data_IF_754689062607
#
_entry.id   IF_754689062607
#
_cell.length_a   1.000
_cell.length_b   1.000
_cell.length_c   1.000
_cell.angle_alpha   90.00
_cell.angle_beta   90.00
_cell.angle_gamma   90.00
#
_symmetry.space_group_name_H-M   'P 1'
#
loop_
_entity.id
_entity.type
_entity.pdbx_description
1 polymer ?
#
# COMPACT_ATOMS: atom_id res chain seq x y z
N UNK A 1 -39.00 -38.66 -30.90
CA UNK A 1 -37.92 -38.00 -29.73
C UNK A 1 -37.66 -39.54 -28.49
N UNK A 2 -36.57 -40.32 -28.55
CA UNK A 2 -36.31 -40.94 -27.66
C UNK A 2 -36.12 -40.67 -26.29
N UNK A 3 -37.23 -41.10 -24.58
CA UNK A 3 -36.73 -40.46 -23.75
C UNK A 3 -35.87 -41.02 -23.31
N UNK A 4 -34.95 -39.90 -22.71
CA UNK A 4 -34.01 -40.22 -21.26
C UNK A 4 -34.37 -41.19 -20.35
N UNK A 5 -33.18 -42.43 -20.15
CA UNK A 5 -34.11 -43.25 -19.29
C UNK A 5 -33.46 -42.36 -18.14
N UNK A 6 -34.75 -42.09 -17.04
CA UNK A 6 -34.63 -41.34 -15.92
C UNK A 6 -33.41 -41.73 -15.29
N UNK A 7 -32.66 -43.26 -15.05
CA UNK A 7 -31.61 -44.05 -14.27
C UNK A 7 -30.61 -42.83 -14.79
N UNK A 8 -30.59 -43.07 -15.99
CA UNK A 8 -29.06 -42.38 -16.46
C UNK A 8 -28.98 -40.55 -16.45
N UNK A 9 -30.12 -39.91 -16.33
CA UNK A 9 -30.17 -38.71 -15.88
C UNK A 9 -30.09 -38.50 -14.16
N UNK A 10 -30.19 -39.76 -13.28
CA UNK A 10 -30.20 -39.82 -11.97
C UNK A 10 -28.16 -39.87 -11.52
N UNK A 11 -27.70 -41.09 -13.06
CA UNK A 11 -26.21 -41.29 -12.79
C UNK A 11 -25.68 -39.91 -13.60
N UNK A 12 -25.73 -39.02 -14.50
CA UNK A 12 -25.44 -37.65 -15.06
C UNK A 12 -25.45 -36.71 -14.07
N UNK A 13 -26.69 -36.67 -13.01
CA UNK A 13 -26.61 -35.30 -11.89
C UNK A 13 -25.68 -36.07 -10.65
N UNK A 14 -25.73 -37.82 -10.29
CA UNK A 14 -24.99 -37.75 -9.37
C UNK A 14 -23.50 -37.85 -9.47
N UNK A 15 -22.79 -38.73 -11.06
CA UNK A 15 -21.56 -38.75 -11.01
C UNK A 15 -20.84 -37.88 -12.06
N UNK A 16 -21.59 -37.06 -13.26
CA UNK A 16 -21.28 -36.18 -13.77
C UNK A 16 -20.50 -34.72 -13.17
N UNK A 17 -20.87 -34.58 -12.07
CA UNK A 17 -20.27 -33.73 -11.14
C UNK A 17 -18.87 -34.02 -10.37
N UNK A 18 -18.63 -35.08 -10.15
CA UNK A 18 -17.70 -36.09 -9.92
C UNK A 18 -16.72 -36.18 -10.71
N UNK A 19 -16.66 -36.70 -11.94
CA UNK A 19 -16.23 -37.02 -13.13
C UNK A 19 -15.64 -35.68 -13.53
N UNK A 20 -16.66 -34.53 -13.86
CA UNK A 20 -16.10 -33.17 -14.27
C UNK A 20 -15.02 -32.75 -13.25
N UNK A 21 -14.89 -33.24 -11.96
CA UNK A 21 -14.18 -32.52 -10.71
C UNK A 21 -12.89 -33.32 -10.89
N UNK A 22 -13.24 -34.86 -11.38
CA UNK A 22 -11.87 -35.44 -11.18
C UNK A 22 -10.94 -35.46 -12.84
N UNK A 23 -11.70 -35.14 -13.90
CA UNK A 23 -11.15 -34.38 -15.00
C UNK A 23 -10.77 -32.76 -14.81
N UNK A 24 -10.73 -32.38 -13.93
CA UNK A 24 -10.31 -30.58 -13.50
C UNK A 24 -9.10 -30.79 -13.04
N UNK A 25 -9.22 -32.01 -12.01
CA UNK A 25 -8.08 -32.18 -11.04
C UNK A 25 -7.00 -33.03 -11.96
N UNK A 26 -7.49 -33.64 -13.12
CA UNK A 26 -6.38 -34.45 -14.15
C UNK A 26 -5.66 -33.42 -15.02
N UNK A 27 -6.33 -32.23 -15.18
CA UNK A 27 -6.01 -31.37 -16.54
C UNK A 27 -4.99 -30.72 -15.50
N UNK A 28 -5.72 -29.89 -14.27
CA UNK A 28 -4.36 -29.37 -13.36
C UNK A 28 -3.21 -30.18 -13.34
N UNK A 29 -3.23 -31.66 -13.09
CA UNK A 29 -1.45 -31.98 -13.07
C UNK A 29 -1.01 -32.11 -14.17
N UNK A 30 -1.29 -32.02 -15.01
CA UNK A 30 -0.65 -31.81 -16.46
C UNK A 30 -0.13 -30.53 -16.62
N UNK A 31 -0.48 -29.20 -15.58
CA UNK A 31 0.09 -28.19 -16.38
C UNK A 31 1.31 -27.96 -14.84
N UNK A 32 1.87 -26.90 -14.81
CA UNK A 32 3.15 -27.07 -13.52
C UNK A 32 2.99 -26.70 -12.88
N UNK A 33 3.05 -27.74 -11.65
CA UNK A 33 2.68 -27.92 -9.97
C UNK A 33 3.93 -27.38 -9.23
N UNK A 34 4.27 -26.58 -8.38
CA UNK A 34 5.65 -26.24 -7.89
C UNK A 34 5.74 -27.99 -6.98
N UNK A 35 7.21 -28.02 -6.97
CA UNK A 35 7.87 -28.84 -6.56
C UNK A 35 7.56 -28.90 -4.98
N UNK A 36 7.73 -30.50 -4.62
CA UNK A 36 7.38 -30.36 -3.20
C UNK A 36 8.19 -29.89 -2.01
N UNK A 37 9.51 -29.65 -2.58
CA UNK A 37 10.96 -28.63 -1.72
C UNK A 37 9.76 -27.54 -1.98
N UNK A 38 9.52 -26.58 -2.99
CA UNK A 38 9.54 -25.15 -2.99
C UNK A 38 8.21 -24.94 -2.20
N UNK A 39 7.11 -26.09 -2.03
CA UNK A 39 6.30 -26.20 -0.85
C UNK A 39 6.77 -25.97 0.50
N UNK A 40 7.60 -26.77 0.99
CA UNK A 40 7.94 -27.24 1.90
C UNK A 40 8.96 -25.83 2.41
N UNK A 41 9.44 -25.26 1.68
CA UNK A 41 9.84 -23.82 1.77
C UNK A 41 9.71 -22.64 1.34
N UNK A 42 8.59 -22.46 0.79
CA UNK A 42 7.86 -21.03 -0.07
C UNK A 42 9.51 -20.22 0.30
N UNK A 43 10.54 -19.87 -0.97
CA UNK A 43 11.25 -18.39 -1.01
C UNK A 43 10.73 -17.29 -0.68
N UNK A 44 11.02 -17.21 0.51
CA UNK A 44 10.15 -15.68 1.14
C UNK A 44 11.81 -14.71 0.73
N UNK A 45 11.25 -13.68 0.31
CA UNK A 45 12.03 -12.35 -0.16
C UNK A 45 12.54 -12.11 1.34
N UNK A 46 13.88 -11.98 1.69
CA UNK A 46 14.06 -11.26 2.77
C UNK A 46 14.72 -10.36 3.05
N UNK A 47 14.32 -8.86 3.47
CA UNK A 47 14.88 -7.75 3.20
C UNK A 47 16.88 -8.27 3.58
N UNK A 48 17.30 -7.49 2.99
CA UNK A 48 19.03 -7.39 3.12
C UNK A 48 18.94 -6.50 4.23
N UNK A 49 20.10 -6.54 5.38
CA UNK A 49 20.34 -5.56 6.80
C UNK A 49 21.45 -5.16 6.31
N UNK A 50 21.30 -3.65 6.77
CA UNK A 50 22.24 -2.78 6.74
C UNK A 50 23.14 -2.36 7.89
N UNK A 51 24.32 -3.19 8.54
CA UNK A 51 24.69 -2.68 9.72
C UNK A 51 25.96 -2.02 10.39
N UNK A 52 26.18 -0.87 11.31
CA UNK A 52 27.32 -0.17 11.26
C UNK A 52 28.08 -1.40 12.09
N UNK A 53 29.14 -0.63 12.32
CA UNK A 53 30.24 -1.60 12.64
C UNK A 53 30.13 -1.68 14.41
N UNK A 54 29.60 -1.22 15.15
CA UNK A 54 28.97 -1.59 16.23
C UNK A 54 27.42 -2.08 16.57
N UNK A 55 27.47 -2.81 15.51
CA UNK A 55 26.04 -3.19 15.48
C UNK A 55 24.73 -3.52 14.80
N UNK A 56 24.90 -1.77 15.31
CA UNK A 56 23.01 -1.07 14.82
C UNK A 56 22.78 -0.62 13.56
N UNK A 57 21.68 -0.89 13.42
CA UNK A 57 20.90 -1.36 11.83
C UNK A 57 20.89 -0.26 11.45
N UNK A 58 21.30 0.66 10.55
CA UNK A 58 21.55 1.67 9.57
C UNK A 58 20.25 1.66 8.71
N UNK A 59 19.83 0.71 8.19
CA UNK A 59 18.62 0.73 7.40
C UNK A 59 18.53 -1.04 6.54
N UNK A 60 17.71 -1.14 5.72
CA UNK A 60 17.30 -2.40 5.15
C UNK A 60 16.88 -2.07 3.91
N UNK A 61 17.76 -3.16 2.70
CA UNK A 61 17.20 -2.95 1.30
C UNK A 61 16.28 -4.25 1.46
N UNK A 62 15.22 -3.81 0.52
CA UNK A 62 13.99 -4.64 0.44
C UNK A 62 13.34 -4.40 -0.71
N UNK A 63 12.39 -4.94 -1.35
CA UNK A 63 11.70 -5.22 -2.81
C UNK A 63 10.01 -4.30 -1.92
N UNK A 64 10.19 -5.20 -0.74
CA UNK A 64 8.85 -5.09 -0.12
C UNK A 64 9.52 -5.04 1.56
N UNK A 65 9.22 -4.14 2.14
CA UNK A 65 8.99 -4.15 3.63
C UNK A 65 8.10 -5.14 4.43
N UNK A 66 9.12 -6.13 4.48
CA UNK A 66 8.47 -7.44 5.13
C UNK A 66 9.18 -7.46 6.60
N UNK A 67 8.88 -7.87 7.69
CA UNK A 67 9.14 -8.46 9.02
C UNK A 67 8.03 -9.42 9.40
N UNK A 68 8.37 -10.49 9.55
CA UNK A 68 7.36 -12.07 9.51
C UNK A 68 7.17 -12.18 10.91
N UNK A 69 5.69 -11.65 11.14
CA UNK A 69 5.02 -11.71 12.39
C UNK A 69 5.10 -13.61 12.66
N UNK A 70 5.55 -13.59 13.96
CA UNK A 70 5.25 -15.15 14.32
C UNK A 70 3.71 -15.61 14.73
N UNK A 71 2.97 -16.91 14.62
CA UNK A 71 1.51 -16.78 15.06
C UNK A 71 1.43 -16.49 16.58
N UNK A 72 2.37 -16.80 17.44
CA UNK A 72 2.24 -16.83 18.66
C UNK A 72 2.23 -15.33 19.50
N UNK A 73 2.70 -14.47 18.15
CA UNK A 73 2.75 -12.79 18.70
C UNK A 73 1.55 -12.46 18.11
N UNK A 74 0.61 -13.11 17.17
CA UNK A 74 -0.48 -12.32 16.67
C UNK A 74 -1.60 -12.38 18.06
N UNK A 75 -1.90 -11.19 17.98
CA UNK A 75 -3.53 -10.91 18.83
C UNK A 75 -4.53 -11.73 18.31
N UNK A 76 -4.88 -12.46 19.58
CA UNK A 76 -5.81 -13.92 19.27
C UNK A 76 -7.17 -12.98 18.40
N UNK A 77 -7.47 -11.74 18.62
CA UNK A 77 -8.56 -11.16 17.80
C UNK A 77 -8.37 -10.91 16.48
N UNK A 78 -7.62 -11.20 16.29
CA UNK A 78 -6.65 -10.47 14.34
C UNK A 78 -7.07 -11.81 14.09
N UNK A 79 -6.70 -13.57 14.62
CA UNK A 79 -7.37 -14.48 13.96
C UNK A 79 -8.43 -14.88 13.81
N UNK A 80 -8.69 -14.34 15.07
CA UNK A 80 -10.79 -14.76 14.96
C UNK A 80 -11.59 -13.42 14.10
N UNK A 81 -10.91 -12.56 13.85
CA UNK A 81 -11.45 -11.70 12.52
C UNK A 81 -11.22 -11.97 11.42
N UNK A 82 -10.11 -12.62 11.22
CA UNK A 82 -9.69 -13.12 9.65
C UNK A 82 -10.65 -14.90 9.52
N UNK A 83 -10.61 -15.65 10.53
CA UNK A 83 -10.95 -16.56 10.61
C UNK A 83 -13.21 -16.54 10.20
N UNK A 84 -13.20 -15.46 11.04
CA UNK A 84 -14.72 -15.15 10.96
C UNK A 84 -15.11 -14.66 9.49
N UNK A 85 -14.32 -13.78 9.03
CA UNK A 85 -14.58 -13.04 7.89
C UNK A 85 -13.87 -14.37 6.54
N UNK A 86 -13.24 -14.58 6.36
CA UNK A 86 -12.26 -15.35 5.42
C UNK A 86 -13.00 -16.86 5.27
N UNK A 87 -12.65 -17.62 6.36
CA UNK A 87 -13.24 -19.00 6.32
C UNK A 87 -13.93 -19.69 7.87
N UNK A 88 -14.51 -19.31 8.21
CA UNK A 88 -15.26 -19.73 9.14
C UNK A 88 -14.92 -21.15 9.72
N UNK A 89 -14.82 -22.29 8.62
CA UNK A 89 -14.58 -23.51 8.97
C UNK A 89 -12.89 -24.11 9.15
N UNK A 90 -12.45 -22.93 9.26
CA UNK A 90 -10.73 -22.95 8.96
C UNK A 90 -10.41 -24.38 9.18
N UNK A 91 -10.60 -24.57 10.73
CA UNK A 91 -9.76 -25.72 11.31
C UNK A 91 -10.88 -27.51 10.87
N UNK A 92 -11.75 -27.24 10.09
CA UNK A 92 -12.51 -28.17 10.26
C UNK A 92 -12.69 -28.63 8.82
N UNK A 93 -11.46 -28.49 8.08
CA UNK A 93 -11.12 -28.74 6.49
C UNK A 93 -9.86 -28.85 6.40
N UNK A 94 -9.26 -29.95 5.56
CA UNK A 94 -7.75 -29.84 4.85
C UNK A 94 -7.78 -29.07 3.54
N UNK A 95 -7.82 -27.99 3.67
CA UNK A 95 -7.52 -26.95 2.50
C UNK A 95 -8.47 -27.20 1.55
N UNK A 96 -9.46 -27.50 1.64
CA UNK A 96 -10.66 -27.48 0.86
C UNK A 96 -11.84 -27.43 1.64
N UNK A 97 -13.05 -26.32 1.92
CA UNK A 97 -14.27 -26.47 2.49
C UNK A 97 -15.18 -26.87 1.73
N UNK A 98 -15.49 -28.45 1.35
CA UNK A 98 -16.60 -28.62 0.29
C UNK A 98 -17.72 -28.06 0.49
N UNK A 99 -18.43 -27.91 1.86
CA UNK A 99 -19.61 -27.27 2.54
C UNK A 99 -19.54 -25.92 2.01
N UNK A 100 -18.97 -25.38 1.64
CA UNK A 100 -18.59 -23.96 1.88
C UNK A 100 -18.48 -23.85 0.40
N UNK A 101 -18.25 -24.42 -0.81
CA UNK A 101 -17.78 -24.96 -1.79
C UNK A 101 -19.50 -24.79 -2.66
N UNK A 102 -20.05 -25.88 -1.86
CA UNK A 102 -21.55 -26.88 -2.33
C UNK A 102 -22.36 -25.35 -1.82
N UNK A 103 -22.13 -24.44 -0.59
CA UNK A 103 -22.78 -23.76 -0.34
C UNK A 103 -22.64 -22.29 -1.85
N UNK A 104 -21.56 -21.80 -1.71
CA UNK A 104 -21.40 -20.82 -2.84
C UNK A 104 -22.12 -21.18 -4.09
N UNK A 105 -21.76 -22.63 -4.45
CA UNK A 105 -22.35 -22.63 -5.65
C UNK A 105 -24.23 -22.59 -5.92
N UNK A 106 -24.48 -23.35 -5.11
CA UNK A 106 -26.47 -23.11 -4.84
C UNK A 106 -26.61 -21.86 -4.25
N UNK A 107 -26.17 -21.15 -4.10
CA UNK A 107 -26.18 -19.57 -4.09
C UNK A 107 -25.76 -18.22 -4.97
N UNK A 108 -24.70 -19.20 -6.05
CA UNK A 108 -24.16 -18.56 -6.59
C UNK A 108 -23.49 -16.80 -6.34
N UNK A 109 -22.98 -17.45 -4.83
CA UNK A 109 -22.06 -16.45 -4.07
C UNK A 109 -22.19 -15.49 -3.42
N UNK A 110 -23.73 -15.42 -3.45
CA UNK A 110 -24.74 -14.42 -2.99
C UNK A 110 -24.54 -14.88 -0.80
N UNK A 111 -24.59 -15.52 -0.60
CA UNK A 111 -24.22 -16.08 0.80
C UNK A 111 -23.08 -16.54 1.00
N UNK A 112 -21.60 -15.82 0.58
CA UNK A 112 -20.48 -16.01 0.91
C UNK A 112 -19.91 -16.74 -0.01
N UNK A 113 -18.42 -16.39 -0.26
CA UNK A 113 -17.20 -17.14 -1.01
C UNK A 113 -16.92 -18.19 -0.60
N UNK A 114 -16.67 -19.31 -1.42
CA UNK A 114 -16.31 -21.16 -1.23
C UNK A 114 -14.63 -21.04 -0.92
N UNK A 115 -13.99 -19.90 -1.10
CA UNK A 115 -11.95 -19.65 -1.24
C UNK A 115 -11.78 -20.13 0.25
N UNK A 116 -10.98 -21.22 0.81
CA UNK A 116 -10.32 -21.03 2.32
C UNK A 116 -9.46 -20.22 2.08
N UNK A 117 -8.62 -19.96 3.39
CA UNK A 117 -7.47 -19.17 3.64
C UNK A 117 -6.52 -19.99 2.60
N UNK A 118 -6.11 -21.09 2.82
CA UNK A 118 -5.27 -21.91 2.55
C UNK A 118 -5.38 -21.85 1.16
N UNK A 119 -6.25 -21.64 0.15
CA UNK A 119 -6.50 -21.86 -1.30
C UNK A 119 -5.69 -20.33 -1.64
N UNK A 120 -6.37 -19.15 -0.99
CA UNK A 120 -5.71 -17.89 -1.05
C UNK A 120 -4.53 -17.70 -0.74
N UNK A 121 -3.59 -18.28 0.50
CA UNK A 121 -2.10 -18.69 0.47
C UNK A 121 -1.76 -19.47 -1.02
N UNK A 122 -2.20 -20.76 -1.05
CA UNK A 122 -1.56 -21.22 -2.31
C UNK A 122 -1.71 -20.17 -3.49
N UNK A 123 -2.24 -19.43 -4.22
CA UNK A 123 -2.27 -17.98 -4.76
C UNK A 123 -1.75 -17.05 -4.64
N UNK A 124 -1.46 -16.54 -3.59
CA UNK A 124 -0.03 -15.48 -3.10
C UNK A 124 1.28 -16.56 -3.41
N UNK A 125 0.78 -17.62 -3.33
CA UNK A 125 2.84 -18.27 -3.54
C UNK A 125 3.05 -18.89 -4.80
N UNK A 126 2.02 -19.07 -5.40
CA UNK A 126 2.29 -19.85 -6.53
C UNK A 126 1.22 -20.15 -8.16
N UNK A 127 0.58 -18.99 -7.82
CA UNK A 127 0.12 -18.37 -8.96
C UNK A 127 0.19 -17.02 -9.22
N UNK A 128 1.02 -16.97 -10.24
CA UNK A 128 1.41 -16.04 -11.04
C UNK A 128 0.04 -14.91 -11.24
N UNK A 129 -0.14 -13.91 -10.01
CA UNK A 129 -0.82 -12.45 -10.66
C UNK A 129 -1.36 -12.70 -12.36
N UNK A 130 -1.06 -13.16 -12.76
CA UNK A 130 -1.16 -12.96 -14.85
C UNK A 130 -2.60 -12.93 -14.63
N UNK A 131 -3.12 -11.50 -14.99
CA UNK A 131 -4.24 -11.38 -15.36
C UNK A 131 -4.99 -12.14 -16.34
N UNK A 132 -5.56 -13.41 -15.99
CA UNK A 132 -6.16 -14.42 -16.90
C UNK A 132 -7.53 -13.63 -17.07
N UNK A 133 -7.69 -13.00 -18.24
CA UNK A 133 -8.67 -12.38 -18.53
C UNK A 133 -10.29 -12.75 -18.48
N UNK A 134 -9.66 -13.93 -18.62
CA UNK A 134 -11.13 -15.12 -19.16
C UNK A 134 -11.55 -15.47 -17.53
N UNK A 135 -12.88 -15.39 -17.14
CA UNK A 135 -13.85 -16.88 -16.86
C UNK A 135 -13.42 -17.91 -16.59
N UNK A 136 -13.20 -18.31 -17.69
CA UNK A 136 -13.40 -19.80 -18.06
C UNK A 136 -11.88 -20.56 -17.83
N UNK A 137 -10.73 -19.69 -18.02
CA UNK A 137 -9.66 -19.93 -17.57
C UNK A 137 -9.47 -19.92 -15.95
N UNK A 138 -9.72 -19.64 -15.30
CA UNK A 138 -9.87 -19.15 -14.03
C UNK A 138 -10.71 -20.42 -13.36
N UNK A 139 -11.90 -20.28 -13.54
CA UNK A 139 -12.34 -21.61 -13.76
C UNK A 139 -11.93 -22.99 -13.75
N UNK A 140 -11.72 -23.42 -14.55
CA UNK A 140 -11.26 -24.51 -14.87
C UNK A 140 -9.26 -24.86 -15.13
N UNK A 141 -8.75 -24.02 -15.13
CA UNK A 141 -7.19 -24.35 -14.53
C UNK A 141 -6.49 -23.96 -13.53
N UNK A 142 -7.05 -22.48 -12.97
CA UNK A 142 -6.32 -21.73 -11.74
C UNK A 142 -6.87 -22.47 -10.38
N UNK A 143 -8.46 -22.64 -10.62
CA UNK A 143 -8.95 -23.13 -9.32
C UNK A 143 -8.35 -24.60 -9.29
N UNK A 144 -8.54 -25.57 -9.62
CA UNK A 144 -8.04 -27.34 -9.63
C UNK A 144 -6.90 -26.63 -9.17
N UNK A 145 -5.97 -25.92 -9.69
CA UNK A 145 -4.57 -25.60 -9.49
C UNK A 145 -4.50 -25.24 -7.80
N UNK A 146 -5.42 -24.22 -7.29
CA UNK A 146 -4.99 -23.98 -5.76
C UNK A 146 -5.63 -24.91 -4.75
N UNK A 147 -6.68 -25.51 -5.61
CA UNK A 147 -6.97 -26.54 -4.47
C UNK A 147 -6.26 -28.11 -4.52
N UNK A 148 -5.09 -28.41 -5.33
CA UNK A 148 -4.11 -29.15 -5.56
C UNK A 148 -3.06 -28.79 -4.14
N UNK A 149 -2.66 -27.52 -4.59
CA UNK A 149 -1.60 -26.91 -3.62
C UNK A 149 -2.25 -26.39 -2.27
N UNK A 150 -2.98 -25.93 -1.76
CA UNK A 150 -3.91 -26.30 -0.63
C UNK A 150 -3.93 -27.15 -0.11
N UNK A 151 -4.33 -28.42 -0.50
CA UNK A 151 -3.95 -29.88 -0.11
C UNK A 151 -3.00 -30.34 0.37
N UNK A 152 -1.56 -29.83 -0.28
CA UNK A 152 -0.68 -30.13 -0.27
C UNK A 152 0.13 -29.08 1.00
N UNK A 153 -0.22 -28.03 0.96
CA UNK A 153 0.41 -27.31 1.98
C UNK A 153 -0.10 -27.21 3.44
N UNK A 154 -1.72 -28.10 3.36
CA UNK A 154 -2.29 -28.60 4.60
C UNK A 154 -1.82 -29.91 5.61
N UNK A 155 -0.67 -30.84 4.32
CA UNK A 155 0.10 -31.62 4.32
C UNK A 155 1.27 -31.51 5.04
N UNK A 156 2.31 -30.10 5.00
CA UNK A 156 3.20 -29.75 5.37
C UNK A 156 3.38 -28.64 6.13
N UNK A 157 2.24 -28.10 6.47
CA UNK A 157 2.35 -26.78 7.43
C UNK A 157 0.60 -27.09 8.46
N UNK A 158 1.30 -26.57 9.12
CA UNK A 158 0.15 -26.67 10.56
C UNK A 158 -0.73 -25.73 10.43
N UNK A 159 -2.36 -25.87 11.18
CA UNK A 159 -2.97 -24.51 10.89
C UNK A 159 -2.82 -22.79 11.09
N UNK A 160 -1.73 -23.32 12.13
CA UNK A 160 -1.43 -21.92 13.13
C UNK A 160 -0.19 -21.31 11.91
N UNK A 161 0.58 -21.99 11.50
CA UNK A 161 1.69 -21.33 10.48
C UNK A 161 1.25 -21.26 9.16
N UNK A 162 -0.16 -21.58 8.63
CA UNK A 162 -1.09 -21.29 7.50
C UNK A 162 -1.46 -19.78 7.74
N UNK A 163 -2.01 -19.28 8.89
CA UNK A 163 -2.67 -18.21 8.93
C UNK A 163 -0.90 -17.12 9.27
N UNK A 164 0.03 -17.52 10.31
CA UNK A 164 0.90 -16.83 10.15
C UNK A 164 1.33 -16.26 8.19
N UNK A 165 1.68 -17.68 7.45
CA UNK A 165 2.35 -17.28 6.04
C UNK A 165 1.27 -16.78 5.63
N UNK A 166 0.13 -16.54 5.46
CA UNK A 166 -1.31 -15.79 4.66
C UNK A 166 -0.95 -14.39 5.28
N UNK A 167 -1.01 -14.25 6.42
CA UNK A 167 -0.45 -12.63 7.00
C UNK A 167 0.26 -12.39 6.98
N UNK A 168 1.52 -12.84 6.72
CA UNK A 168 2.53 -12.38 6.48
C UNK A 168 3.09 -12.22 4.65
N UNK A 169 2.31 -12.60 3.91
CA UNK A 169 2.07 -12.58 2.61
C UNK A 169 1.45 -11.67 1.69
N UNK A 170 0.25 -10.92 2.22
CA UNK A 170 -0.48 -10.54 1.82
C UNK A 170 -0.02 -9.01 1.55
N UNK A 171 -0.25 -8.61 0.42
CA UNK A 171 0.01 -7.09 0.24
C UNK A 171 -0.99 -6.21 0.53
N UNK A 172 -0.89 -5.25 1.68
CA UNK A 172 -1.78 -3.81 2.27
C UNK A 172 -1.36 -2.84 1.21
N UNK A 173 -0.59 -2.66 0.26
CA UNK A 173 -0.49 -1.46 -0.22
C UNK A 173 0.10 -0.56 0.34
N UNK A 174 0.74 0.74 -0.29
CA UNK A 174 1.11 1.42 0.55
C UNK A 174 2.11 0.98 0.99
N UNK A 175 3.20 0.13 0.29
CA UNK A 175 4.45 -0.62 0.79
C UNK A 175 4.47 -1.57 1.85
N UNK A 176 3.37 -1.84 2.36
CA UNK A 176 2.90 -2.95 3.53
C UNK A 176 2.67 -3.80 2.94
N UNK A 177 3.43 -5.07 3.19
CA UNK A 177 3.77 -6.29 3.08
C UNK A 177 3.72 -6.81 3.99
N UNK A 178 2.80 -7.96 4.25
CA UNK A 178 2.62 -8.70 5.61
C UNK A 178 2.00 -8.01 6.89
N UNK A 179 1.02 -8.26 7.70
CA UNK A 179 0.71 -7.70 8.93
C UNK A 179 1.47 -6.79 9.68
N UNK A 180 2.55 -7.24 10.21
CA UNK A 180 3.30 -6.50 10.43
C UNK A 180 3.64 -4.98 10.21
N UNK A 181 4.22 -5.32 8.29
CA UNK A 181 4.31 -3.86 8.07
C UNK A 181 2.99 -3.22 7.92
N UNK A 182 1.86 -3.88 7.87
CA UNK A 182 0.77 -2.91 7.66
C UNK A 182 0.53 -2.75 9.06
N UNK A 183 0.63 -3.32 10.07
CA UNK A 183 0.19 -2.20 11.68
C UNK A 183 1.56 -1.14 12.31
N UNK A 184 2.85 -1.26 11.35
CA UNK A 184 3.13 -0.20 11.51
C UNK A 184 3.01 0.88 10.53
N UNK A 185 2.73 0.63 9.31
CA UNK A 185 2.29 1.93 8.03
C UNK A 185 0.63 2.60 8.78
N UNK A 186 0.49 1.87 9.02
CA UNK A 186 -1.52 2.06 9.39
C UNK A 186 -2.00 2.81 10.65
N UNK A 187 -1.15 2.39 11.85
CA UNK A 187 -1.15 2.51 13.04
C UNK A 187 -0.43 2.78 14.02
N UNK A 188 1.42 2.71 13.09
CA UNK A 188 2.50 3.14 13.67
C UNK A 188 2.90 2.34 15.12
N UNK A 189 2.08 1.20 15.05
CA UNK A 189 2.70 -0.29 15.77
C UNK A 189 3.16 -1.50 15.72
N UNK A 190 3.45 -2.40 16.49
CA UNK A 190 3.69 -3.63 15.84
C UNK A 190 2.05 -4.17 15.99
N UNK A 191 2.48 -5.55 15.01
CA UNK A 191 0.94 -6.13 14.93
C UNK A 191 0.88 -6.78 16.24
N UNK A 192 1.40 -7.23 17.16
CA UNK A 192 1.05 -7.61 18.05
C UNK A 192 0.48 -6.60 19.24
N UNK A 193 0.52 -5.78 19.12
CA UNK A 193 -0.32 -4.53 19.61
C UNK A 193 -1.65 -4.22 19.26
N UNK A 194 -1.79 -4.63 17.76
CA UNK A 194 -3.25 -3.74 17.13
C UNK A 194 -4.38 -3.77 18.19
N UNK A 195 -4.96 -3.17 18.49
CA UNK A 195 -7.06 -3.45 18.70
C UNK A 195 -7.50 -4.31 18.10
N UNK A 196 -9.65 -4.57 18.30
CA UNK A 196 -10.05 -5.40 18.42
C UNK A 196 -10.34 -4.37 16.27
N UNK A 197 -10.62 -3.02 16.41
CA UNK A 197 -10.86 -2.61 15.47
C UNK A 197 -9.59 -2.36 14.52
N UNK A 198 -8.89 -2.48 14.61
CA UNK A 198 -7.60 -2.04 14.07
C UNK A 198 -7.77 -3.72 12.92
N UNK A 199 -7.48 -4.45 13.57
CA UNK A 199 -7.31 -5.97 13.27
C UNK A 199 -8.47 -6.33 12.21
N UNK A 200 -9.80 -5.48 12.35
CA UNK A 200 -10.76 -6.08 12.18
C UNK A 200 -10.63 -4.93 10.51
N UNK A 201 -10.48 -3.68 10.79
CA UNK A 201 -10.14 -2.90 9.41
C UNK A 201 -8.82 -3.61 8.50
N UNK A 202 -8.07 -4.77 8.92
CA UNK A 202 -6.76 -4.87 8.09
C UNK A 202 -7.16 -6.10 7.38
N UNK A 203 -7.86 -7.03 8.56
CA UNK A 203 -8.42 -8.06 7.97
C UNK A 203 -9.97 -7.77 6.65
N UNK A 204 -10.38 -6.46 6.69
CA UNK A 204 -10.95 -6.13 6.13
C UNK A 204 -10.57 -5.74 4.21
N UNK A 205 -9.28 -5.40 4.41
CA UNK A 205 -8.30 -5.09 3.56
C UNK A 205 -8.31 -6.25 2.84
N UNK A 206 -7.85 -7.53 3.21
CA UNK A 206 -7.62 -9.28 2.72
C UNK A 206 -8.57 -9.31 1.75
N UNK A 207 -9.85 -8.60 1.05
CA UNK A 207 -10.93 -8.60 0.26
C UNK A 207 -10.41 -8.24 -0.95
N UNK A 208 -9.41 -7.14 -1.30
CA UNK A 208 -9.10 -6.23 -2.15
C UNK A 208 -8.18 -5.11 -1.46
N UNK A 209 -7.44 -4.82 -1.16
CA UNK A 209 -6.63 -3.86 -0.84
C UNK A 209 -6.17 -2.54 -1.33
N UNK A 210 -6.42 -2.18 -2.82
CA UNK A 210 -6.38 -1.63 -3.88
C UNK A 210 -8.08 -0.96 -3.74
N UNK A 211 -9.17 -1.38 -3.76
CA UNK A 211 -10.70 -1.18 -3.27
C UNK A 211 -10.59 -0.72 -1.78
N UNK A 212 -10.03 -1.28 -1.19
CA UNK A 212 -10.58 -1.02 0.54
C UNK A 212 -9.11 -0.13 1.18
N UNK A 213 -8.15 0.96 0.21
CA UNK A 213 -7.37 1.83 1.05
C UNK A 213 -8.13 2.94 2.00
N UNK A 214 -7.55 2.68 3.16
CA UNK A 214 -8.07 3.37 3.98
C UNK A 214 -7.65 5.05 3.94
N UNK A 215 -6.35 5.07 3.07
CA UNK A 215 -6.34 6.49 2.45
C UNK A 215 -6.86 7.47 1.30
N UNK A 216 -7.49 6.66 0.79
CA UNK A 216 -7.75 6.99 -0.54
C UNK A 216 -9.69 6.84 -0.43
N UNK A 217 -10.46 5.95 0.29
CA UNK A 217 -11.50 5.57 0.33
C UNK A 217 -11.71 5.19 1.90
N UNK A 218 -11.83 5.81 2.99
CA UNK A 218 -11.76 5.97 4.34
C UNK A 218 -13.45 5.63 4.72
N UNK A 219 -14.64 5.81 4.15
CA UNK A 219 -15.94 5.51 4.24
C UNK A 219 -16.12 3.87 4.15
N UNK A 220 -15.84 3.48 2.93
CA UNK A 220 -15.91 2.49 2.00
C UNK A 220 -15.00 1.17 3.05
N UNK A 221 -13.99 2.12 3.89
CA UNK A 221 -13.35 0.64 4.18
C UNK A 221 -13.56 0.28 5.78
N UNK A 222 -14.77 1.77 6.47
CA UNK A 222 -15.14 1.97 7.68
C UNK A 222 -16.19 0.78 7.22
N UNK A 223 -17.22 0.82 6.55
CA UNK A 223 -17.87 -0.04 6.30
C UNK A 223 -17.57 -1.66 6.17
N UNK A 224 -16.23 -1.94 5.30
CA UNK A 224 -15.97 -3.01 5.36
C UNK A 224 -15.14 -3.58 6.85
N UNK A 225 -14.57 -2.60 7.40
CA UNK A 225 -14.74 -2.78 8.61
C UNK A 225 -15.43 -3.39 9.69
N UNK A 226 -16.74 -2.57 9.04
CA UNK A 226 -18.14 -2.71 10.23
C UNK A 226 -18.44 -4.12 10.02
N UNK A 227 -18.79 -4.89 8.61
CA UNK A 227 -18.94 -6.54 7.93
C UNK A 227 -17.83 -6.86 9.09
N UNK A 228 -16.93 -6.96 9.22
CA UNK A 228 -15.42 -7.77 10.02
C UNK A 228 -15.70 -8.08 11.59
N UNK A 229 -16.64 -6.97 12.11
CA UNK A 229 -17.49 -6.92 13.25
C UNK A 229 -18.23 -7.39 13.34
N UNK A 230 -19.23 -7.55 12.24
CA UNK A 230 -20.41 -8.24 12.22
C UNK A 230 -20.47 -9.78 11.83
N UNK A 231 -19.00 -10.13 11.64
CA UNK A 231 -18.99 -11.57 11.03
C UNK A 231 -17.95 -11.79 12.85
N UNK A 232 -17.13 -11.38 13.30
CA UNK A 232 -16.79 -11.81 14.23
C UNK A 232 -18.00 -12.31 15.67
N UNK A 233 -19.34 -10.96 15.79
CA UNK A 233 -20.08 -11.26 16.49
C UNK A 233 -21.22 -12.46 16.21
N UNK A 234 -21.46 -12.41 15.01
CA UNK A 234 -21.78 -13.90 13.89
C UNK A 234 -21.27 -14.95 15.08
N UNK A 235 -20.13 -15.61 14.68
CA UNK A 235 -19.63 -16.53 14.57
C UNK A 235 -19.01 -16.53 16.50
N UNK A 236 -19.66 -15.45 17.35
CA UNK A 236 -19.09 -15.72 18.54
C UNK A 236 -17.97 -15.63 19.07
N UNK A 237 -17.31 -14.56 18.41
CA UNK A 237 -15.94 -14.24 18.77
C UNK A 237 -15.89 -12.87 19.45
N UNK A 238 -17.00 -11.88 19.29
CA UNK A 238 -17.20 -10.60 20.19
C UNK A 238 -18.95 -10.62 20.50
N UNK A 239 -18.65 -9.92 21.19
CA UNK A 239 -20.18 -9.47 21.84
C UNK A 239 -21.33 -8.55 20.97
N UNK A 240 -22.37 -8.82 20.95
CA UNK A 240 -22.74 -7.57 20.00
C UNK A 240 -22.82 -6.31 20.45
N UNK A 241 -23.32 -6.39 21.44
CA UNK A 241 -23.35 -4.77 22.62
C UNK A 241 -21.71 -4.08 22.07
N UNK A 242 -20.32 -4.98 21.94
CA UNK A 242 -19.06 -4.70 21.86
C UNK A 242 -18.92 -4.69 20.43
N UNK A 243 -19.66 -5.05 19.75
CA UNK A 243 -19.23 -4.90 18.05
C UNK A 243 -19.93 -3.27 17.57
N UNK A 244 -21.55 -3.29 18.30
CA UNK A 244 -22.38 -1.86 17.79
C UNK A 244 -21.34 -0.94 18.44
N UNK A 245 -20.32 -0.89 19.20
CA UNK A 245 -19.58 -0.06 19.99
C UNK A 245 -18.48 0.60 19.28
N UNK A 246 -17.90 -1.17 18.81
CA UNK A 246 -16.67 -0.90 18.02
C UNK A 246 -16.85 -0.12 16.42
N UNK A 247 -18.16 -0.46 16.03
CA UNK A 247 -18.64 0.24 14.51
C UNK A 247 -18.89 1.48 14.64
N UNK A 248 -18.67 2.24 15.81
CA UNK A 248 -19.68 3.56 16.10
C UNK A 248 -18.18 4.37 15.78
N UNK A 249 -17.23 3.66 15.96
CA UNK A 249 -15.69 4.25 16.27
C UNK A 249 -15.11 4.78 14.85
N UNK A 250 -14.28 5.33 14.43
CA UNK A 250 -13.37 6.15 13.35
C UNK A 250 -12.06 4.87 13.31
N UNK A 251 -11.76 5.55 11.97
CA UNK A 251 -11.07 4.52 11.48
C UNK A 251 -9.62 4.39 12.39
N UNK A 252 -9.04 5.52 13.11
CA UNK A 252 -8.10 5.59 14.07
C UNK A 252 -6.64 5.58 13.21
N UNK A 253 -6.51 5.89 12.13
CA UNK A 253 -5.23 5.49 11.48
C UNK A 253 -4.65 6.34 11.80
N UNK A 254 -2.87 6.02 12.10
CA UNK A 254 -1.83 6.81 12.51
C UNK A 254 -0.66 6.23 11.07
N UNK A 255 -1.48 7.19 9.94
CA UNK A 255 -0.43 6.79 9.23
C UNK A 255 0.74 7.16 8.93
N UNK A 256 2.03 5.98 8.89
CA UNK A 256 3.21 6.76 8.24
C UNK A 256 3.90 5.71 7.29
N UNK A 257 4.25 6.90 6.23
CA UNK A 257 4.29 6.65 4.90
C UNK A 257 5.99 5.74 5.50
N UNK A 258 6.42 4.70 4.77
CA UNK A 258 7.88 4.15 5.39
C UNK A 258 8.72 4.08 3.94
N UNK A 259 9.72 5.33 4.42
CA UNK A 259 10.46 5.91 3.28
C UNK A 259 11.39 5.30 3.54
N UNK A 260 12.61 4.30 2.00
CA UNK A 260 13.91 3.65 1.87
C UNK A 260 14.94 4.90 2.61
N UNK A 261 14.58 6.24 2.79
CA UNK A 261 15.17 7.03 3.52
C UNK A 261 15.17 7.57 4.74
N UNK A 262 14.26 6.69 5.27
CA UNK A 262 14.12 6.47 6.90
C UNK A 262 15.20 5.97 7.84
N UNK A 263 16.24 6.42 8.51
CA UNK A 263 17.31 6.06 9.57
C UNK A 263 17.97 6.35 9.02
N UNK A 264 19.57 6.19 9.95
CA UNK A 264 20.90 6.91 9.80
C UNK A 264 21.82 6.81 8.50
N UNK A 265 22.18 7.86 8.10
CA UNK A 265 22.98 7.61 6.89
C UNK A 265 22.81 7.67 5.79
N UNK A 266 21.35 8.07 5.10
CA UNK A 266 20.62 7.94 3.84
C UNK A 266 21.14 8.18 2.66
N UNK A 267 21.42 9.07 2.60
CA UNK A 267 22.66 9.09 0.80
C UNK A 267 24.31 8.06 1.21
N UNK A 268 24.44 7.74 2.01
CA UNK A 268 25.09 6.80 2.44
C UNK A 268 24.63 5.28 2.11
N UNK A 269 23.62 5.08 2.31
CA UNK A 269 23.09 4.09 2.26
C UNK A 269 22.85 3.91 0.90
N UNK A 270 21.97 4.73 -0.11
CA UNK A 270 21.65 4.79 -1.45
C UNK A 270 23.02 4.30 -2.54
N UNK A 271 24.30 5.05 -2.10
CA UNK A 271 25.49 4.85 -2.81
C UNK A 271 25.86 3.11 -2.32
N UNK A 272 25.72 3.21 -1.19
CA UNK A 272 25.96 1.05 -0.96
C UNK A 272 25.37 0.61 -1.18
N UNK A 273 24.03 0.79 -1.67
CA UNK A 273 22.83 -0.01 -2.88
C UNK A 273 23.38 -0.04 -4.12
N UNK A 274 23.86 1.13 -4.49
CA UNK A 274 24.49 1.25 -5.70
C UNK A 274 25.61 -0.20 -6.14
N UNK A 275 26.65 0.30 -5.11
CA UNK A 275 27.96 -0.55 -5.18
C UNK A 275 27.74 -2.05 -4.64
N UNK A 276 26.95 -2.29 -4.09
CA UNK A 276 26.42 -4.10 -3.58
C UNK A 276 25.68 -4.24 -5.07
N UNK A 277 24.85 -3.58 -5.98
CA UNK A 277 24.96 -4.13 -7.36
C UNK A 277 25.80 -4.57 -8.26
N UNK A 278 26.54 -3.79 -8.14
CA UNK A 278 27.82 -4.13 -8.79
C UNK A 278 28.45 -5.06 -8.60
N UNK A 279 28.73 -5.09 -7.24
CA UNK A 279 29.50 -6.15 -6.50
C UNK A 279 28.65 -7.46 -7.05
N UNK A 280 27.66 -7.17 -6.53
CA UNK A 280 26.71 -9.18 -6.96
C UNK A 280 26.59 -9.71 -8.47
N UNK A 281 27.10 -8.25 -9.13
CA UNK A 281 26.69 -8.48 -10.80
C UNK A 281 28.14 -8.64 -11.52
N UNK A 282 29.34 -9.03 -10.77
CA UNK A 282 30.78 -8.92 -11.16
C UNK A 282 30.61 -10.25 -11.16
N UNK A 283 31.16 -10.87 -12.96
CA UNK A 283 31.60 -12.16 -13.23
C UNK A 283 33.04 -12.21 -13.25
N UNK A 284 33.81 -13.20 -13.73
CA UNK A 284 34.82 -13.62 -13.49
C UNK A 284 35.08 -14.23 -15.15
N UNK A 285 36.68 -14.42 -15.91
CA UNK A 285 36.74 -14.39 -16.98
C UNK A 285 36.13 -15.34 -17.69
N UNK A 286 35.36 -16.52 -17.19
CA UNK A 286 34.83 -17.63 -17.24
C UNK A 286 33.57 -16.95 -17.88
N UNK A 287 32.74 -16.09 -17.03
CA UNK A 287 31.26 -15.78 -17.01
C UNK A 287 30.46 -16.10 -15.63
N UNK A 288 31.01 -16.08 -15.10
CA UNK A 288 30.27 -17.18 -14.05
C UNK A 288 30.37 -15.86 -12.91
N UNK A 289 29.21 -15.97 -11.90
CA UNK A 289 29.50 -14.75 -10.79
C UNK A 289 30.30 -15.09 -9.66
N UNK A 290 31.11 -13.53 -9.16
CA UNK A 290 32.08 -13.98 -8.26
C UNK A 290 31.43 -14.31 -7.33
N UNK A 291 30.63 -13.80 -6.56
CA UNK A 291 29.94 -14.26 -5.67
C UNK A 291 28.14 -14.46 -5.77
N UNK A 292 28.20 -15.70 -6.11
CA UNK A 292 26.96 -16.88 -6.38
C UNK A 292 26.35 -17.90 -5.27
N UNK A 293 25.53 -18.06 -5.39
CA UNK A 293 24.75 -19.19 -4.70
C UNK A 293 24.87 -20.29 -4.89
N UNK A 294 24.77 -21.58 -4.09
CA UNK A 294 25.30 -22.43 -4.62
C UNK A 294 24.41 -23.48 -5.65
N UNK A 295 23.57 -22.56 -6.65
CA UNK A 295 22.89 -22.95 -7.98
C UNK A 295 23.55 -22.07 -9.06
N UNK A 296 24.71 -21.50 -8.76
CA UNK A 296 25.08 -20.60 -9.78
C UNK A 296 24.76 -19.50 -9.95
N UNK A 297 23.02 -18.72 -9.24
CA UNK A 297 22.77 -17.40 -9.52
C UNK A 297 23.08 -16.50 -8.44
N UNK A 298 23.39 -15.06 -9.42
CA UNK A 298 23.51 -14.26 -8.28
C UNK A 298 22.67 -14.01 -7.09
N UNK A 299 23.49 -13.39 -5.99
CA UNK A 299 22.58 -12.64 -4.85
C UNK A 299 21.72 -11.70 -5.28
N UNK A 300 20.58 -11.50 -5.07
CA UNK A 300 19.84 -9.96 -5.24
C UNK A 300 19.87 -9.26 -3.33
N UNK A 301 20.15 -8.08 -3.71
CA UNK A 301 20.19 -7.37 -2.63
C UNK A 301 18.83 -7.36 -1.68
N UNK A 302 17.78 -7.63 -2.66
CA UNK A 302 15.96 -7.11 -1.91
C UNK A 302 15.48 -7.71 -1.76
N UNK A 303 15.69 -9.72 -2.09
CA UNK A 303 15.32 -10.99 -1.75
C UNK A 303 16.25 -11.74 -0.92
N UNK A 304 17.48 -11.91 -1.31
CA UNK A 304 17.93 -13.30 -0.54
C UNK A 304 18.77 -12.71 1.27
N UNK A 305 18.26 -11.67 1.74
CA UNK A 305 18.46 -11.30 3.26
C UNK A 305 19.55 -11.17 3.70
N UNK A 306 20.34 -10.89 2.49
CA UNK A 306 22.09 -10.22 3.03
C UNK A 306 22.20 -9.52 4.34
N UNK A 307 23.49 -9.54 5.19
CA UNK A 307 24.06 -8.65 6.27
C UNK A 307 25.14 -8.16 5.79
N UNK A 308 24.92 -6.91 5.59
CA UNK A 308 26.02 -5.97 4.99
C UNK A 308 26.49 -5.10 6.55
N UNK A 309 27.68 -5.52 6.58
CA UNK A 309 28.13 -4.64 7.68
C UNK A 309 29.17 -3.66 6.96
N UNK A 310 28.93 -2.35 7.74
CA UNK A 310 29.73 -0.95 7.51
C UNK A 310 31.19 -0.74 8.20
N UNK A 311 31.59 0.25 7.93
CA UNK A 311 32.36 0.41 8.89
C UNK A 311 31.90 2.07 9.44
N UNK A 312 30.97 2.18 9.15
CA UNK A 312 30.58 3.81 9.70
C UNK A 312 30.20 2.70 11.54
N UNK A 313 30.55 3.68 12.52
CA UNK A 313 30.30 3.86 13.93
C UNK A 313 28.92 4.42 13.82
N UNK A 314 28.30 4.05 14.74
CA UNK A 314 26.63 4.79 14.88
C UNK A 314 26.12 6.44 15.61
N UNK A 315 27.46 6.12 16.16
CA UNK A 315 27.48 7.51 17.28
C UNK A 315 28.22 8.61 16.61
N UNK A 316 29.16 8.42 15.67
CA UNK A 316 29.96 9.16 15.22
C UNK A 316 28.67 10.00 14.05
N UNK A 317 28.15 8.86 13.20
CA UNK A 317 27.30 9.32 12.51
C UNK A 317 26.07 10.17 13.16
N UNK A 318 25.53 9.51 14.36
CA UNK A 318 24.36 10.74 14.99
C UNK A 318 25.70 11.95 15.02
N UNK A 319 26.84 11.96 15.46
CA UNK A 319 27.28 13.47 16.15
C UNK A 319 26.99 13.99 14.42
N UNK A 320 27.76 13.34 13.46
CA UNK A 320 27.81 14.25 12.27
C UNK A 320 26.58 14.85 11.70
N UNK A 321 25.43 13.88 11.53
CA UNK A 321 23.68 13.89 11.43
C UNK A 321 23.83 15.43 12.40
N UNK A 322 23.67 15.24 13.39
CA UNK A 322 23.06 16.42 14.79
C UNK A 322 23.79 17.74 14.44
N UNK A 323 25.38 18.26 13.71
CA UNK A 323 26.36 18.78 13.43
C UNK A 323 25.68 19.66 12.21
N UNK A 324 25.75 18.70 11.13
CA UNK A 324 25.19 19.56 10.15
C UNK A 324 23.65 19.89 10.17
N UNK A 325 22.60 19.35 10.71
CA UNK A 325 21.62 19.68 11.08
C UNK A 325 21.22 21.20 12.06
N UNK A 326 21.95 21.31 12.79
CA UNK A 326 22.27 22.40 13.65
C UNK A 326 22.87 23.53 13.20
N UNK A 327 23.45 23.24 12.34
CA UNK A 327 24.43 24.66 11.25
C UNK A 327 23.70 24.61 10.23
N UNK A 328 23.26 24.04 9.77
CA UNK A 328 22.48 24.27 8.06
C UNK A 328 20.98 24.51 8.79
N UNK A 329 20.13 23.63 9.72
CA UNK A 329 18.87 24.27 9.67
C UNK A 329 18.76 25.59 10.38
N UNK A 330 19.77 25.49 11.83
CA UNK A 330 19.93 26.59 12.97
C UNK A 330 20.27 28.11 12.20
N UNK A 331 21.55 27.77 12.22
CA UNK A 331 22.85 28.83 12.18
C UNK A 331 22.85 29.34 10.40
N UNK A 332 22.44 28.71 9.52
CA UNK A 332 22.55 29.32 8.63
C UNK A 332 21.30 29.39 7.78
N UNK A 333 20.03 28.65 8.13
CA UNK A 333 19.13 28.98 7.97
C UNK A 333 18.05 30.43 8.29
N UNK A 334 18.54 30.58 9.68
CA UNK A 334 18.41 31.68 10.24
C UNK A 334 19.12 32.85 9.33
N UNK A 335 20.70 33.16 9.17
CA UNK A 335 21.24 33.84 8.40
C UNK A 335 20.40 34.40 7.12
N UNK A 336 20.37 33.29 6.23
CA UNK A 336 19.82 33.36 4.92
C UNK A 336 18.61 33.82 4.84
N UNK A 337 17.30 33.76 5.65
CA UNK A 337 16.33 34.14 6.29
C UNK A 337 16.50 35.55 6.34
N UNK A 338 17.14 36.26 6.91
CA UNK A 338 17.81 37.41 7.52
C UNK A 338 18.21 38.47 6.71
N UNK A 339 18.94 37.62 5.48
CA UNK A 339 19.62 38.27 4.21
C UNK A 339 18.12 38.54 3.49
N UNK A 340 17.48 37.54 2.79
CA UNK A 340 16.30 37.43 2.39
C UNK A 340 15.32 38.80 3.07
N UNK A 341 15.42 38.85 4.15
CA UNK A 341 14.37 39.76 4.76
C UNK A 341 14.79 41.81 4.54
N UNK A 342 16.04 41.18 4.57
CA UNK A 342 16.94 42.63 4.74
C UNK A 342 16.78 43.09 3.04
N UNK A 343 16.60 42.46 1.86
CA UNK A 343 16.59 42.77 0.74
C UNK A 343 15.94 43.39 0.58
N UNK A 344 15.50 44.58 -0.45
CA UNK A 344 14.77 45.04 -1.59
C UNK A 344 13.52 43.62 -1.78
N UNK A 345 11.92 43.93 -2.35
CA UNK A 345 10.79 43.05 -2.29
C UNK A 345 11.06 42.71 -3.44
N UNK A 346 11.48 43.72 -4.42
CA UNK A 346 11.32 43.59 -5.67
C UNK A 346 12.65 42.74 -6.07
N UNK A 347 13.37 42.76 -4.99
CA UNK A 347 14.56 41.84 -5.78
C UNK A 347 14.82 40.11 -5.42
N UNK A 348 14.44 40.16 -3.81
CA UNK A 348 14.51 38.25 -3.04
C UNK A 348 13.24 38.14 -4.02
N UNK A 349 13.37 36.62 -4.47
CA UNK A 349 14.27 35.68 -3.35
C UNK A 349 15.76 36.06 -5.02
N UNK A 350 15.83 36.30 -5.65
CA UNK A 350 16.36 36.76 -7.07
C UNK A 350 17.86 37.12 -6.97
N UNK A 351 18.73 36.99 -7.60
CA UNK A 351 19.95 37.34 -8.17
C UNK A 351 19.79 39.13 -8.59
N UNK A 352 20.73 40.04 -7.87
CA UNK A 352 20.58 41.49 -8.52
C UNK A 352 20.84 41.63 -9.66
N UNK A 353 21.36 40.77 -10.60
CA UNK A 353 21.34 40.70 -12.20
C UNK A 353 20.87 39.98 -13.04
N UNK A 354 19.44 39.58 -12.68
CA UNK A 354 18.23 39.48 -13.36
C UNK A 354 17.58 40.85 -13.18
N UNK A 355 17.56 41.06 -14.47
CA UNK A 355 16.18 42.34 -14.81
C UNK A 355 14.91 42.05 -14.15
N UNK A 356 14.08 43.37 -13.96
CA UNK A 356 12.97 43.42 -13.63
C UNK A 356 11.94 42.09 -14.12
N UNK A 357 11.79 42.77 -15.03
CA UNK A 357 11.28 41.32 -16.53
C UNK A 357 11.28 40.20 -16.31
N UNK A 358 12.41 39.75 -16.18
CA UNK A 358 12.54 38.48 -16.13
C UNK A 358 12.32 37.62 -15.06
N UNK A 359 12.33 38.34 -13.64
CA UNK A 359 11.87 38.30 -12.39
C UNK A 359 10.41 38.21 -12.66
N UNK A 360 9.97 39.28 -13.16
CA UNK A 360 8.17 38.75 -13.16
C UNK A 360 7.86 38.18 -13.92
N UNK A 361 8.47 37.74 -15.00
CA UNK A 361 8.20 36.56 -16.00
C UNK A 361 7.72 35.08 -15.32
N UNK A 362 9.09 34.90 -14.12
CA UNK A 362 8.90 33.58 -13.21
C UNK A 362 8.49 33.66 -12.39
N UNK A 363 7.70 34.77 -11.52
CA UNK A 363 6.78 35.13 -10.76
C UNK A 363 5.74 34.66 -11.44
N UNK A 364 5.45 35.08 -12.65
CA UNK A 364 3.87 34.96 -13.32
C UNK A 364 3.67 33.30 -13.98
N UNK A 365 5.00 32.60 -13.81
CA UNK A 365 4.32 31.43 -14.64
C UNK A 365 4.65 30.53 -13.10
N UNK A 366 5.15 30.98 -11.72
CA UNK A 366 5.11 29.89 -10.64
C UNK A 366 3.24 29.87 -10.35
N UNK A 367 3.26 31.81 -10.67
CA UNK A 367 1.39 31.74 -10.07
C UNK A 367 0.57 31.02 -11.11
N UNK A 368 0.73 30.43 -12.35
CA UNK A 368 -0.01 30.23 -13.13
C UNK A 368 -0.17 29.02 -13.18
N UNK A 369 0.87 28.27 -12.65
CA UNK A 369 1.17 27.13 -12.46
C UNK A 369 0.37 26.51 -11.11
N UNK A 370 0.36 27.47 -10.10
CA UNK A 370 -0.16 27.12 -8.81
C UNK A 370 -1.53 26.44 -8.80
N UNK A 371 -1.65 25.55 -7.73
CA UNK A 371 -3.30 25.29 -8.09
C UNK A 371 -4.11 26.02 -7.40
N UNK A 372 -4.11 27.06 -6.69
CA UNK A 372 -5.17 28.08 -6.80
C UNK A 372 -5.29 29.27 -7.68
N UNK A 373 -4.26 29.03 -8.50
CA UNK A 373 -4.47 30.11 -9.46
C UNK A 373 -5.48 29.37 -10.28
N UNK A 374 -4.98 27.96 -10.74
CA UNK A 374 -6.19 26.99 -11.22
C UNK A 374 -7.12 26.83 -11.14
N UNK A 375 -7.48 26.91 -9.83
CA UNK A 375 -8.60 26.82 -8.98
C UNK A 375 -9.74 27.96 -9.40
N UNK A 376 -9.07 29.20 -9.09
CA UNK A 376 -9.81 30.35 -9.50
C UNK A 376 -10.08 30.42 -10.69
N UNK A 377 -9.43 29.95 -11.99
CA UNK A 377 -9.17 30.27 -13.06
C UNK A 377 -10.73 29.21 -13.86
N UNK A 378 -10.68 28.35 -13.22
CA UNK A 378 -11.91 27.48 -13.23
C UNK A 378 -10.83 26.09 -14.37
N UNK A 379 -9.58 26.17 -14.22
CA UNK A 379 -9.01 24.77 -14.78
C UNK A 379 -9.05 23.82 -13.51
N UNK A 380 -9.34 23.81 -12.52
CA UNK A 380 -8.59 22.62 -11.06
C UNK A 380 -10.28 23.05 -10.17
N UNK A 381 -10.72 21.83 -9.80
CA UNK A 381 -11.93 22.17 -8.96
C UNK A 381 -11.43 21.64 -7.41
N UNK A 382 -11.98 23.37 -6.79
CA UNK A 382 -11.40 23.82 -5.22
C UNK A 382 -12.01 22.32 -4.30
N UNK A 383 -12.85 21.69 -4.79
CA UNK A 383 -13.39 20.63 -3.56
C UNK A 383 -12.61 18.65 -3.77
N UNK A 384 -12.55 18.60 -4.97
CA UNK A 384 -12.54 17.18 -5.75
C UNK A 384 -11.20 17.41 -6.16
N UNK A 385 -10.37 18.40 -6.51
CA UNK A 385 -9.04 18.21 -7.54
C UNK A 385 -9.35 18.09 -8.76
N UNK A 386 -10.48 17.75 -9.51
CA UNK A 386 -10.78 17.30 -10.98
C UNK A 386 -10.49 18.44 -11.84
N UNK A 387 -9.52 17.44 -13.25
CA UNK A 387 -9.13 19.41 -14.30
C UNK A 387 -10.52 19.74 -15.23
N UNK A 388 -10.00 20.87 -15.52
CA UNK A 388 -10.98 21.27 -16.36
C UNK A 388 -12.04 20.98 -17.25
N UNK A 389 -11.57 19.46 -17.78
CA UNK A 389 -12.46 18.41 -18.14
C UNK A 389 -14.21 18.79 -17.92
N UNK A 390 -13.89 18.42 -16.38
CA UNK A 390 -15.12 18.19 -15.66
C UNK A 390 -15.52 19.44 -14.83
N UNK A 391 -14.94 20.98 -15.11
CA UNK A 391 -15.53 22.18 -14.99
C UNK A 391 -16.40 23.09 -15.85
N UNK A 392 -17.65 23.57 -15.75
CA UNK A 392 -18.45 24.40 -17.09
C UNK A 392 -18.37 25.48 -16.52
N UNK A 393 -18.04 26.49 -16.95
CA UNK A 393 -19.14 27.83 -16.80
C UNK A 393 -20.49 28.28 -16.11
N UNK A 394 -21.08 28.82 -15.29
CA UNK A 394 -21.90 28.75 -14.72
C UNK A 394 -22.56 30.35 -14.38
N UNK A 395 -23.50 30.96 -14.77
CA UNK A 395 -23.94 31.85 -13.91
C UNK A 395 -24.20 31.50 -12.35
N UNK A 396 -24.13 32.23 -11.29
CA UNK A 396 -24.26 32.53 -9.72
C UNK A 396 -25.66 32.75 -9.95
N UNK A 397 -26.43 32.71 -8.71
CA UNK A 397 -27.76 32.92 -8.30
C UNK A 397 -27.59 34.38 -8.00
N UNK A 398 -26.55 35.40 -7.99
CA UNK A 398 -26.23 36.67 -7.74
C UNK A 398 -25.50 37.48 -9.41
N UNK A 399 -25.98 36.83 -10.41
CA UNK A 399 -25.60 37.33 -11.94
C UNK A 399 -24.09 36.82 -12.28
N UNK A 400 -23.32 36.33 -11.53
CA UNK A 400 -21.78 36.82 -11.65
C UNK A 400 -21.32 35.57 -12.42
N UNK A 401 -20.24 35.73 -12.47
CA UNK A 401 -19.89 34.05 -13.79
C UNK A 401 -19.40 33.27 -12.70
N UNK A 402 -18.85 32.16 -12.62
CA UNK A 402 -19.05 31.24 -12.30
C UNK A 402 -18.36 30.00 -12.71
N UNK A 403 -18.00 28.78 -11.80
CA UNK A 403 -17.68 27.45 -12.37
C UNK A 403 -18.27 26.39 -11.50
N UNK A 404 -18.77 25.48 -12.44
CA UNK A 404 -19.21 24.07 -11.65
C UNK A 404 -18.45 22.76 -12.12
N UNK A 405 -18.29 22.13 -10.86
CA UNK A 405 -17.43 21.05 -10.88
C UNK A 405 -18.75 19.56 -12.01
N UNK A 406 -19.23 19.78 -12.80
CA UNK A 406 -19.97 19.21 -13.07
C UNK A 406 -20.41 17.51 -13.05
N UNK A 407 -21.70 17.27 -11.97
CA UNK A 407 -21.99 15.87 -11.74
C UNK A 407 -22.22 14.91 -12.80
N UNK A 408 -22.83 15.64 -13.60
CA UNK A 408 -23.43 14.56 -15.24
C UNK A 408 -22.33 14.17 -15.94
N UNK A 409 -21.39 14.92 -16.07
CA UNK A 409 -19.53 14.59 -16.38
C UNK A 409 -18.88 14.00 -15.26
N UNK A 410 -19.35 13.05 -14.16
CA UNK A 410 -18.77 12.71 -12.94
C UNK A 410 -17.99 13.63 -11.97
N UNK A 411 -17.75 14.48 -12.18
CA UNK A 411 -17.76 15.64 -10.83
C UNK A 411 -18.32 16.09 -9.92
N UNK A 412 -18.32 16.32 -8.93
CA UNK A 412 -18.61 16.87 -7.58
C UNK A 412 -19.67 17.93 -6.97
N UNK A 413 -20.40 18.50 -8.12
CA UNK A 413 -21.15 19.42 -8.09
C UNK A 413 -20.83 20.78 -7.26
N UNK A 414 -19.69 21.21 -7.29
CA UNK A 414 -19.40 22.07 -6.19
C UNK A 414 -19.10 23.68 -7.35
N UNK A 415 -20.04 24.34 -6.48
CA UNK A 415 -19.89 26.01 -7.19
C UNK A 415 -18.98 26.93 -6.49
N UNK A 416 -18.02 27.97 -7.47
CA UNK A 416 -17.57 28.72 -7.21
C UNK A 416 -17.33 29.76 -8.08
N UNK A 417 -16.67 30.95 -7.75
CA UNK A 417 -16.49 32.40 -8.67
C UNK A 417 -15.30 32.54 -9.55
N UNK A 418 -15.97 32.63 -10.66
CA UNK A 418 -14.91 32.65 -11.76
C UNK A 418 -13.71 33.94 -11.16
N UNK A 419 -12.93 33.87 -11.51
CA UNK A 419 -11.79 34.67 -10.90
C UNK A 419 -11.29 35.56 -12.10
N UNK A 420 -10.91 36.28 -12.99
CA UNK A 420 -9.53 37.19 -13.90
C UNK A 420 -8.45 36.75 -13.41
N UNK A 421 -7.43 37.08 -14.38
CA UNK A 421 -6.04 36.87 -14.07
C UNK A 421 -5.49 38.28 -13.15
N UNK A 422 -6.31 39.18 -13.28
CA UNK A 422 -6.00 40.57 -12.49
C UNK A 422 -6.83 40.51 -11.07
N UNK A 423 -7.81 39.76 -10.89
CA UNK A 423 -7.87 39.35 -9.61
C UNK A 423 -7.18 38.12 -8.45
N UNK A 424 -6.64 37.20 -9.40
CA UNK A 424 -6.15 36.08 -9.15
C UNK A 424 -4.43 36.37 -8.54
N UNK A 425 -4.09 37.40 -9.15
CA UNK A 425 -2.83 38.49 -9.40
C UNK A 425 -2.40 38.81 -7.99
N UNK A 426 -3.80 39.31 -7.12
CA UNK A 426 -4.14 40.05 -6.14
C UNK A 426 -4.27 39.15 -4.66
N UNK A 427 -5.05 38.20 -5.19
CA UNK A 427 -5.26 36.73 -4.29
C UNK A 427 -4.38 35.83 -4.01
N UNK A 428 -3.04 35.91 -5.01
CA UNK A 428 -2.07 35.33 -4.93
C UNK A 428 -1.34 35.45 -3.71
N UNK A 429 -0.84 37.00 -3.36
CA UNK A 429 -0.55 37.24 -2.87
C UNK A 429 -1.10 37.28 -1.03
N UNK A 430 -2.61 36.80 -1.16
CA UNK A 430 -3.15 36.67 0.48
C UNK A 430 -2.54 35.82 1.15
N UNK A 431 -2.51 35.71 2.31
CA UNK A 431 -2.05 34.74 3.54
C UNK A 431 -2.88 33.59 3.32
N UNK A 432 -2.44 32.26 3.27
CA UNK A 432 -3.35 31.36 3.54
C UNK A 432 -2.64 29.84 4.59
N UNK A 433 -3.63 29.58 5.17
CA UNK A 433 -2.86 28.48 6.27
C UNK A 433 -2.60 27.40 5.28
N UNK A 434 -1.31 26.49 5.31
CA UNK A 434 -0.48 25.56 4.24
C UNK A 434 0.34 24.91 5.06
N UNK A 435 1.02 23.50 5.05
CA UNK A 435 1.58 22.84 5.47
C UNK A 435 3.07 23.15 4.80
N UNK A 436 3.91 23.52 5.11
CA UNK A 436 5.63 23.77 4.71
C UNK A 436 6.25 22.44 5.50
N UNK A 437 6.83 21.79 4.82
CA UNK A 437 7.72 20.98 4.95
C UNK A 437 9.08 21.37 5.42
N UNK A 438 9.59 21.21 6.63
CA UNK A 438 10.89 21.96 6.76
C UNK A 438 11.66 20.40 7.92
N UNK A 439 12.97 20.65 7.98
CA UNK A 439 13.50 19.84 8.56
C UNK A 439 13.18 19.10 9.97
N UNK A 440 12.10 19.93 10.26
CA UNK A 440 11.50 19.71 11.43
C UNK A 440 10.09 18.94 11.41
N UNK A 441 10.19 18.74 10.04
CA UNK A 441 8.73 18.02 9.33
C UNK A 441 7.69 18.58 9.35
N UNK A 442 6.68 17.91 8.75
CA UNK A 442 5.35 19.11 8.53
C UNK A 442 4.85 20.60 9.53
N UNK A 443 4.67 21.76 9.04
CA UNK A 443 4.42 22.46 10.33
C UNK A 443 3.38 23.23 9.45
N UNK A 444 2.16 23.37 10.21
CA UNK A 444 1.12 24.33 10.21
C UNK A 444 1.52 25.97 10.25
N UNK A 445 1.79 26.45 9.12
CA UNK A 445 1.86 27.90 8.76
C UNK A 445 1.05 28.73 8.08
N UNK A 446 0.98 30.11 8.64
CA UNK A 446 0.10 31.13 7.22
C UNK A 446 1.02 31.86 6.96
N UNK A 447 1.30 31.30 5.62
CA UNK A 447 2.25 32.40 4.23
C UNK A 447 1.16 32.64 2.78
N UNK A 448 1.72 33.76 2.78
CA UNK A 448 1.27 33.67 1.15
C UNK A 448 2.35 32.91 0.03
N UNK A 449 1.52 32.61 -0.91
CA UNK A 449 2.27 31.62 -2.12
C UNK A 449 3.52 32.22 -2.43
N UNK A 450 3.28 33.24 -2.22
CA UNK A 450 4.84 34.35 -2.57
C UNK A 450 5.76 33.80 -1.44
N UNK A 451 5.10 34.31 -0.80
CA UNK A 451 6.30 33.55 0.59
C UNK A 451 6.87 32.21 0.81
N UNK A 452 5.61 31.47 0.14
CA UNK A 452 6.12 30.29 0.19
C UNK A 452 7.49 29.70 -0.95
N UNK A 453 6.78 30.59 -2.05
CA UNK A 453 8.41 30.40 -3.14
C UNK A 453 9.69 30.77 -3.00
N UNK A 454 9.72 32.25 -1.60
CA UNK A 454 10.46 32.37 -1.10
C UNK A 454 11.33 31.38 -0.22
N UNK A 455 10.91 30.70 0.13
CA UNK A 455 11.13 30.04 2.01
C UNK A 455 11.35 28.30 1.15
N UNK A 456 11.08 28.25 0.02
CA UNK A 456 11.42 26.83 -0.59
C UNK A 456 13.23 26.90 -0.78
N UNK A 457 13.62 27.85 -0.58
CA UNK A 457 14.93 27.29 -1.24
C UNK A 457 16.38 27.40 -0.29
N UNK A 458 15.89 27.17 0.55
CA UNK A 458 16.88 27.42 1.97
C UNK A 458 17.16 25.61 2.06
N UNK A 459 17.08 24.78 1.86
CA UNK A 459 17.59 23.30 2.16
C UNK A 459 16.42 22.23 1.91
#
# INVERSE_FOLDING_TARGET
MKRIPWKLLLWLVGLGPLLGLGGLVLLARLGDLPETEALANPKTDLATRVYSMDGKILGRYYTENRSDARYETLPPHLVDALISTEDARFYSHAGIDFIGLARAIAFMGKRGGGSTVTQQLAKLLFTDQYETTSFFERAVLQKPKEWIIASRLERHYTKQEIIALYLNRYDFINQAVGIESAANVYFNKPAAELNVQESAMLVGMLKNSALFNPLRRPELVQDRRNVVLSQMAKYGHLEDAVADSLQALPLGLQFQRVSHDEGAAPYFRETLRAELKEMLAEKDANGKYVLAKADGSPYDIYRDGLRVVTTIDSRMQAYAENAVHRHLAGELQASFERDLRDRPKDVAPFFEDIEPEARQAILDVAMRDSDRYKKGIGKLCPSCNRPGFYIVSKARADGSAGHECNGEKGGCGHTWPARTDKEMRRVFDEPVAMKVFSHRGAVDTVLSPLDSILHRKAI
#
